data_IF_285933032265
#
_entry.id   IF_285933032265
#
_cell.length_a   1.000
_cell.length_b   1.000
_cell.length_c   1.000
_cell.angle_alpha   90.00
_cell.angle_beta   90.00
_cell.angle_gamma   90.00
#
_symmetry.space_group_name_H-M   'P 1'
#
loop_
_entity.id
_entity.type
_entity.pdbx_description
1 polymer ?
#
# COMPACT_ATOMS: atom_id res chain seq x y z
N UNK A 1 -9.38 10.52 -10.94
CA UNK A 1 -9.78 9.55 -10.33
C UNK A 1 -10.96 10.02 -9.52
N UNK A 2 -11.57 9.22 -9.17
CA UNK A 2 -12.83 8.64 -7.44
C UNK A 2 -12.14 8.94 -6.29
N UNK A 3 -12.68 9.53 -5.70
CA UNK A 3 -12.80 9.47 -4.39
C UNK A 3 -13.07 8.06 -4.03
N UNK A 4 -12.47 7.22 -2.88
CA UNK A 4 -12.86 5.32 -3.02
C UNK A 4 -13.71 5.52 -1.74
N UNK A 5 -13.74 6.86 -1.10
CA UNK A 5 -14.54 6.75 0.05
C UNK A 5 -16.16 7.30 -0.18
N UNK A 6 -16.49 8.39 -0.76
CA UNK A 6 -16.93 9.48 -1.61
C UNK A 6 -17.61 9.02 -3.01
N UNK A 7 -16.95 8.41 -3.37
CA UNK A 7 -17.49 8.17 -5.17
C UNK A 7 -17.24 9.25 -5.89
N UNK A 8 -16.58 10.64 -5.44
CA UNK A 8 -16.88 12.21 -6.07
C UNK A 8 -15.46 11.98 -7.05
N UNK A 9 -15.82 13.00 -8.32
CA UNK A 9 -14.15 13.00 -9.27
C UNK A 9 -13.62 13.70 -8.07
N UNK A 10 -12.13 13.21 -8.14
CA UNK A 10 -11.00 14.17 -7.65
C UNK A 10 -9.96 14.35 -8.79
N UNK A 11 -9.64 15.07 -9.30
CA UNK A 11 -8.73 15.80 -9.79
C UNK A 11 -7.28 15.42 -9.85
N UNK A 12 -6.13 15.06 -9.90
CA UNK A 12 -4.77 14.31 -9.61
C UNK A 12 -4.44 15.47 -10.02
N UNK A 13 -2.74 15.82 -8.91
CA UNK A 13 -2.23 16.81 -8.64
C UNK A 13 -0.93 16.70 -9.38
N UNK A 14 -0.54 15.74 -8.39
CA UNK A 14 0.88 14.99 -9.01
C UNK A 14 0.86 13.62 -9.29
N UNK A 15 1.88 13.23 -10.42
CA UNK A 15 2.25 11.86 -10.70
C UNK A 15 3.38 11.81 -10.98
N UNK A 16 4.06 10.63 -9.83
CA UNK A 16 5.34 9.74 -9.70
C UNK A 16 5.95 9.28 -10.97
N UNK A 17 4.74 9.30 -12.16
CA UNK A 17 5.28 8.39 -13.66
C UNK A 17 5.09 6.52 -13.45
N UNK A 18 5.68 6.43 -14.21
CA UNK A 18 5.04 4.47 -14.58
C UNK A 18 6.38 3.90 -13.43
N UNK A 19 5.46 3.22 -12.62
CA UNK A 19 6.04 2.59 -11.39
C UNK A 19 6.50 1.15 -11.39
N UNK A 20 7.19 0.36 -10.62
CA UNK A 20 7.06 -1.09 -10.81
C UNK A 20 6.04 -1.28 -9.16
N UNK A 21 5.91 -2.82 -9.58
CA UNK A 21 5.68 -3.28 -7.43
C UNK A 21 6.76 -2.93 -6.77
N UNK A 22 6.43 -1.82 -5.78
CA UNK A 22 7.62 -1.89 -4.65
C UNK A 22 8.24 -3.38 -4.19
N UNK A 23 7.53 -4.02 -3.97
CA UNK A 23 8.08 -5.45 -3.48
C UNK A 23 8.09 -6.31 -4.71
N UNK A 24 8.21 -6.23 -5.70
CA UNK A 24 8.14 -7.00 -7.08
C UNK A 24 9.53 -7.14 -7.18
N UNK A 25 10.50 -7.82 -6.13
CA UNK A 25 12.00 -8.00 -6.80
C UNK A 25 11.69 -9.62 -8.00
N UNK A 26 12.41 -9.30 -9.02
CA UNK A 26 12.44 -10.01 -10.16
C UNK A 26 13.90 -11.04 -10.21
N UNK A 27 13.73 -12.09 -11.24
CA UNK A 27 15.19 -12.80 -11.24
C UNK A 27 15.53 -11.87 -12.78
N UNK A 28 16.50 -11.93 -13.40
CA UNK A 28 16.86 -11.40 -14.74
C UNK A 28 16.23 -12.28 -15.91
N UNK A 29 15.64 -13.15 -16.07
CA UNK A 29 14.73 -14.01 -16.89
C UNK A 29 12.92 -13.15 -17.10
N UNK A 30 12.84 -12.76 -15.92
CA UNK A 30 11.57 -11.82 -15.58
C UNK A 30 11.34 -10.08 -15.79
N UNK A 31 12.52 -9.60 -16.13
CA UNK A 31 12.40 -8.32 -15.91
C UNK A 31 11.35 -8.02 -17.73
N UNK A 32 11.69 -8.50 -18.76
CA UNK A 32 10.23 -8.25 -19.64
C UNK A 32 9.19 -8.19 -19.73
N UNK A 33 8.70 -8.92 -18.44
CA UNK A 33 7.22 -9.24 -17.86
C UNK A 33 7.10 -8.32 -16.42
N UNK A 34 7.65 -7.32 -16.24
CA UNK A 34 7.57 -6.69 -14.62
C UNK A 34 6.44 -6.17 -15.23
N UNK A 35 5.78 -5.84 -14.24
CA UNK A 35 4.57 -5.05 -14.30
C UNK A 35 4.55 -3.53 -13.69
N UNK A 36 3.84 -2.71 -14.55
CA UNK A 36 4.27 -1.16 -14.51
C UNK A 36 2.77 -0.67 -14.16
N UNK A 37 2.58 0.36 -13.17
CA UNK A 37 1.26 1.08 -13.59
C UNK A 37 1.51 2.83 -12.79
N UNK A 38 0.70 3.70 -13.24
CA UNK A 38 0.88 5.27 -13.08
C UNK A 38 0.57 5.13 -11.55
N UNK A 39 2.03 6.11 -11.01
CA UNK A 39 1.65 6.15 -9.62
C UNK A 39 1.29 7.43 -9.66
N UNK A 40 0.11 7.67 -9.84
CA UNK A 40 -0.46 9.40 -9.13
C UNK A 40 -1.54 9.17 -8.09
N UNK A 41 -1.42 10.46 -7.96
CA UNK A 41 -1.96 11.38 -6.54
C UNK A 41 -3.25 12.20 -6.62
N UNK A 42 -4.17 12.02 -5.68
CA UNK A 42 -5.37 12.67 -5.34
C UNK A 42 -5.44 13.47 -3.96
N UNK A 43 -6.38 14.44 -3.95
CA UNK A 43 -6.44 14.70 -2.76
C UNK A 43 -8.18 14.82 -2.83
N UNK A 44 -9.07 14.52 -1.87
CA UNK A 44 -10.59 14.89 -1.61
C UNK A 44 -10.70 15.98 -1.13
N UNK A 45 -11.21 17.20 -1.34
CA UNK A 45 -11.34 18.31 -0.40
C UNK A 45 -13.00 18.40 0.35
N UNK A 46 -13.94 17.13 -0.20
CA UNK A 46 -14.79 17.25 0.55
C UNK A 46 -14.68 16.02 1.95
N UNK A 47 -13.66 15.13 2.29
CA UNK A 47 -13.20 14.77 3.11
C UNK A 47 -11.93 14.62 3.47
N UNK A 48 -11.20 15.19 2.57
CA UNK A 48 -9.36 15.23 3.37
C UNK A 48 -9.16 13.89 2.75
N UNK A 49 -9.50 12.69 1.97
CA UNK A 49 -8.44 12.32 1.76
C UNK A 49 -7.69 11.75 0.53
N UNK A 50 -6.10 11.83 1.21
CA UNK A 50 -5.20 11.54 0.07
C UNK A 50 -5.18 10.64 -0.21
N UNK A 51 -5.13 10.09 -1.61
CA UNK A 51 -5.08 8.50 -2.14
C UNK A 51 -4.63 8.69 -3.43
N UNK A 52 -3.98 7.15 -4.00
CA UNK A 52 -3.75 6.85 -4.98
C UNK A 52 -4.66 6.66 -6.16
N UNK A 53 -4.87 6.57 -7.45
CA UNK A 53 -5.54 6.62 -8.58
C UNK A 53 -5.56 5.31 -8.46
N UNK A 54 -4.48 4.89 -9.45
CA UNK A 54 -4.51 3.26 -9.79
C UNK A 54 -3.93 2.37 -8.35
N UNK A 55 -4.69 1.02 -7.53
CA UNK A 55 -4.12 0.54 -6.81
C UNK A 55 -3.82 -0.82 -7.64
N UNK A 56 -2.73 -1.15 -7.35
CA UNK A 56 -2.54 -2.88 -8.50
C UNK A 56 -3.40 -3.73 -7.51
N UNK A 57 -3.75 -4.71 -8.24
CA UNK A 57 -4.78 -5.70 -7.51
C UNK A 57 -4.33 -6.34 -6.05
N UNK A 58 -4.77 -6.79 -5.51
CA UNK A 58 -4.52 -7.89 -4.39
C UNK A 58 -3.40 -8.47 -4.75
N UNK A 59 -3.83 -9.80 -5.50
CA UNK A 59 -3.24 -10.86 -5.81
C UNK A 59 -2.20 -10.65 -6.56
N UNK A 60 -2.09 -9.39 -6.83
CA UNK A 60 -0.05 -9.68 -7.36
C UNK A 60 0.85 -9.06 -6.56
N UNK A 61 0.06 -8.45 -5.06
CA UNK A 61 0.60 -7.39 -3.96
C UNK A 61 0.70 -8.57 -3.59
N UNK A 62 0.05 -9.21 -2.56
CA UNK A 62 -0.06 -10.46 -1.33
C UNK A 62 -0.22 -11.76 -2.67
N UNK A 63 0.98 -12.61 -2.75
CA UNK A 63 1.41 -13.76 -2.95
C UNK A 63 1.98 -14.47 -1.95
N UNK A 64 1.99 -16.22 -2.63
CA UNK A 64 3.54 -16.37 -1.68
C UNK A 64 4.88 -16.38 -1.35
N UNK A 65 5.26 -15.39 -2.81
CA UNK A 65 6.74 -14.48 -2.89
C UNK A 65 6.79 -13.38 -1.82
N UNK A 66 5.55 -12.97 -0.72
CA UNK A 66 5.44 -11.62 -0.10
C UNK A 66 6.91 -11.89 0.65
N UNK A 67 7.87 -10.36 0.06
CA UNK A 67 9.15 -10.37 0.47
C UNK A 67 9.01 -9.79 2.52
N UNK A 68 7.85 -9.61 2.60
CA UNK A 68 7.87 -8.77 3.89
C UNK A 68 7.41 -9.51 5.23
N UNK A 69 8.49 -9.90 6.12
CA UNK A 69 8.46 -10.81 7.36
C UNK A 69 8.95 -9.48 8.64
N UNK A 70 7.49 -9.04 9.43
CA UNK A 70 7.05 -8.49 10.14
C UNK A 70 7.68 -8.85 11.97
N UNK A 71 7.89 -10.03 11.73
CA UNK A 71 8.50 -10.55 12.77
C UNK A 71 9.84 -10.71 12.87
N UNK A 72 10.71 -10.56 11.80
CA UNK A 72 12.26 -10.38 11.40
C UNK A 72 12.73 -8.63 12.11
N UNK A 73 11.68 -8.01 12.80
CA UNK A 73 12.25 -6.58 13.81
C UNK A 73 11.69 -6.92 15.27
N UNK A 74 12.50 -7.10 15.93
CA UNK A 74 12.39 -7.00 17.26
C UNK A 74 11.85 -5.68 18.11
N UNK A 75 11.71 -4.96 17.08
CA UNK A 75 11.02 -3.38 17.30
C UNK A 75 9.78 -3.89 17.26
N UNK A 76 9.41 -4.22 15.83
CA UNK A 76 7.91 -4.96 15.56
C UNK A 76 7.32 -5.69 16.51
N UNK A 77 8.49 -6.35 16.85
CA UNK A 77 7.53 -7.15 17.75
C UNK A 77 7.33 -7.01 19.53
N UNK A 78 8.26 -5.79 19.40
CA UNK A 78 7.78 -4.93 20.60
C UNK A 78 6.51 -4.08 20.73
N UNK A 79 6.67 -3.54 19.85
CA UNK A 79 5.48 -2.74 19.42
C UNK A 79 3.96 -3.40 19.13
N UNK A 80 3.59 -4.87 18.51
CA UNK A 80 2.76 -5.26 19.05
C UNK A 80 2.29 -6.21 20.22
N UNK A 81 3.34 -6.24 20.81
CA UNK A 81 2.83 -6.84 22.29
C UNK A 81 2.61 -5.88 22.75
N UNK A 82 2.90 -4.63 22.83
CA UNK A 82 2.37 -3.42 23.62
C UNK A 82 1.09 -2.64 23.06
N UNK A 83 0.99 -3.12 21.98
CA UNK A 83 -0.54 -2.69 21.42
C UNK A 83 -1.41 -3.62 21.66
N UNK A 84 -1.35 -4.67 21.94
CA UNK A 84 -2.22 -6.33 22.09
C UNK A 84 -2.29 -5.64 23.93
N UNK A 85 -1.24 -5.44 24.60
CA UNK A 85 -1.51 -5.19 26.25
C UNK A 85 -2.29 -4.00 26.39
N UNK A 86 -1.94 -2.82 25.52
CA UNK A 86 -2.92 -1.62 25.51
C UNK A 86 -4.37 -2.47 25.24
N UNK A 87 -4.60 -3.00 24.18
CA UNK A 87 -6.05 -3.10 23.96
C UNK A 87 -6.63 -4.30 25.04
N UNK A 88 -6.17 -4.85 25.48
CA UNK A 88 -6.46 -5.65 26.43
C UNK A 88 -6.79 -5.26 27.87
N UNK A 89 -6.19 -4.08 28.08
CA UNK A 89 -6.24 -3.33 29.30
C UNK A 89 -7.60 -1.98 29.04
N UNK A 90 -7.92 -2.13 27.60
CA UNK A 90 -9.36 -0.95 27.38
C UNK A 90 -10.73 -1.74 27.01
N UNK A 91 -10.51 -3.09 26.75
CA UNK A 91 -11.82 -3.57 25.85
C UNK A 91 -12.23 -4.55 27.32
N UNK A 92 -11.53 -5.17 27.94
CA UNK A 92 -11.73 -5.49 29.78
C UNK A 92 -11.21 -4.04 30.63
#
# INVERSE_FOLDING_TARGET
>A
MKCKVSGKKITPFMSFGKMPMANGFLEQQEFNNEFFYELEVGFSEDNFLFQVNDHPKSNKIFNDKYPFYTHKSNYMVSHFKDYYSWIKKKIH
#
